data_IF_309286963407
#
_entry.id   IF_309286963407
#
_cell.length_a   1.000
_cell.length_b   1.000
_cell.length_c   1.000
_cell.angle_alpha   90.00
_cell.angle_beta   90.00
_cell.angle_gamma   90.00
#
_symmetry.space_group_name_H-M   'P 1'
#
loop_
_entity.id
_entity.type
_entity.pdbx_description
1 polymer ?
#
# COMPACT_ATOMS: atom_id res chain seq x y z
N UNK A 1 -14.13 19.83 -27.32
CA UNK A 1 -13.79 19.61 -25.37
C UNK A 1 -14.62 18.23 -25.37
N UNK A 2 -14.15 17.37 -24.61
CA UNK A 2 -15.02 16.03 -24.25
C UNK A 2 -15.41 16.28 -22.70
N UNK A 3 -16.54 16.06 -22.70
CA UNK A 3 -17.39 15.79 -21.40
C UNK A 3 -17.07 14.71 -20.35
N UNK A 4 -17.03 14.77 -18.76
CA UNK A 4 -16.87 13.86 -18.39
C UNK A 4 -17.11 12.05 -18.29
N UNK A 5 -18.12 12.29 -19.37
CA UNK A 5 -19.04 11.05 -19.82
C UNK A 5 -18.37 10.39 -20.71
N UNK A 6 -17.98 11.32 -21.77
CA UNK A 6 -16.98 10.39 -22.52
C UNK A 6 -15.69 10.12 -22.38
N UNK A 7 -15.47 10.48 -21.12
CA UNK A 7 -13.76 9.89 -20.75
C UNK A 7 -13.72 8.94 -19.53
N UNK A 8 -14.86 8.69 -19.23
CA UNK A 8 -14.97 7.96 -17.96
C UNK A 8 -14.48 6.18 -18.33
N UNK A 9 -14.30 5.34 -18.09
CA UNK A 9 -14.17 4.33 -18.01
C UNK A 9 -15.03 3.47 -17.05
N UNK A 10 -16.09 3.12 -17.35
CA UNK A 10 -16.77 1.72 -16.58
C UNK A 10 -16.21 0.71 -15.96
N UNK A 11 -15.83 0.20 -14.62
CA UNK A 11 -15.06 -0.62 -14.53
C UNK A 11 -16.07 -2.31 -13.86
N UNK A 12 -15.78 -3.12 -14.43
CA UNK A 12 -16.20 -4.00 -13.99
C UNK A 12 -16.72 -4.63 -12.60
N UNK A 13 -16.00 -3.37 -12.00
CA UNK A 13 -16.46 -3.65 -10.29
C UNK A 13 -17.53 -2.31 -10.00
N UNK A 14 -19.03 -3.19 -9.56
CA UNK A 14 -19.88 -2.25 -9.07
C UNK A 14 -19.22 -1.05 -8.14
N UNK A 15 -19.71 0.09 -8.79
CA UNK A 15 -19.52 1.57 -8.08
C UNK A 15 -17.89 2.17 -8.10
N UNK A 16 -17.54 1.77 -9.10
CA UNK A 16 -16.42 2.27 -9.66
C UNK A 16 -15.60 2.42 -10.80
N UNK A 17 -15.57 3.81 -11.13
CA UNK A 17 -15.30 4.26 -12.10
C UNK A 17 -13.60 4.91 -12.29
N UNK A 18 -13.01 4.80 -13.56
CA UNK A 18 -12.04 4.58 -13.78
C UNK A 18 -11.56 5.87 -14.72
N UNK A 19 -11.21 7.14 -14.47
CA UNK A 19 -10.45 8.15 -15.35
C UNK A 19 -9.02 8.02 -15.78
N UNK A 20 -8.73 7.37 -16.74
CA UNK A 20 -7.34 7.66 -17.54
C UNK A 20 -6.93 9.29 -17.42
N UNK A 21 -5.46 8.93 -17.32
CA UNK A 21 -4.48 10.22 -17.55
C UNK A 21 -4.43 10.90 -18.78
N UNK A 22 -4.43 9.75 -19.82
CA UNK A 22 -4.87 10.50 -21.51
C UNK A 22 -2.84 10.16 -21.76
N UNK A 23 -3.25 11.10 -22.38
CA UNK A 23 -1.72 11.45 -23.16
C UNK A 23 -0.85 12.65 -22.77
N UNK A 24 0.31 11.73 -22.13
CA UNK A 24 1.28 12.79 -21.38
C UNK A 24 0.97 14.33 -22.34
N UNK A 25 0.79 15.36 -21.46
CA UNK A 25 0.59 17.03 -22.16
C UNK A 25 2.28 17.55 -21.41
N UNK A 26 3.02 18.52 -22.57
CA UNK A 26 3.59 18.84 -22.41
C UNK A 26 3.76 19.86 -20.99
N UNK A 27 2.97 20.40 -20.59
CA UNK A 27 2.74 21.17 -19.68
C UNK A 27 1.52 20.59 -18.32
N UNK A 28 2.13 19.75 -17.63
CA UNK A 28 1.02 19.09 -16.89
C UNK A 28 0.61 19.63 -15.75
N UNK A 29 1.26 20.86 -15.38
CA UNK A 29 1.30 21.75 -14.30
C UNK A 29 0.05 23.30 -14.71
N UNK A 30 -0.03 23.50 -16.07
CA UNK A 30 -0.53 24.43 -16.66
C UNK A 30 -1.95 23.59 -16.80
N UNK A 31 -2.31 22.74 -16.65
CA UNK A 31 -3.47 21.48 -16.78
C UNK A 31 -4.03 21.60 -15.05
N UNK A 32 -3.10 20.95 -14.31
CA UNK A 32 -3.63 21.55 -12.84
C UNK A 32 -4.34 22.71 -12.33
N UNK A 33 -3.59 23.94 -12.46
CA UNK A 33 -4.01 24.95 -12.16
C UNK A 33 -5.23 25.84 -12.93
N UNK A 34 -5.99 25.13 -13.94
CA UNK A 34 -6.41 25.51 -14.95
C UNK A 34 -8.03 25.57 -14.53
N UNK A 35 -8.91 27.15 -14.83
CA UNK A 35 -9.73 26.44 -14.59
C UNK A 35 -11.02 25.44 -14.77
N UNK A 36 -11.00 24.97 -15.55
CA UNK A 36 -11.17 23.36 -16.60
C UNK A 36 -11.05 22.42 -15.28
N UNK A 37 -9.38 22.47 -14.77
CA UNK A 37 -9.21 21.36 -13.04
C UNK A 37 -10.46 21.58 -12.30
N UNK A 38 -10.43 23.45 -11.77
CA UNK A 38 -11.52 23.32 -10.57
C UNK A 38 -12.96 23.01 -11.05
N UNK A 39 -13.72 23.30 -11.92
CA UNK A 39 -14.61 22.68 -12.63
C UNK A 39 -14.89 21.18 -12.44
N UNK A 40 -13.46 20.43 -13.15
CA UNK A 40 -14.06 18.98 -12.94
C UNK A 40 -13.76 18.59 -11.62
N UNK A 41 -13.09 19.30 -10.36
CA UNK A 41 -13.09 18.64 -9.31
C UNK A 41 -14.58 19.14 -8.20
N UNK A 42 -15.08 19.90 -8.68
CA UNK A 42 -16.03 20.70 -8.14
C UNK A 42 -17.32 19.32 -8.94
N UNK A 43 -16.94 19.47 -10.10
CA UNK A 43 -18.17 17.98 -10.64
C UNK A 43 -18.06 16.62 -10.36
N UNK A 44 -16.32 15.71 -9.81
CA UNK A 44 -16.45 14.47 -9.49
C UNK A 44 -16.68 14.65 -7.67
N UNK A 45 -16.89 15.59 -6.89
CA UNK A 45 -17.14 15.62 -5.45
C UNK A 45 -18.87 15.85 -5.42
N UNK A 46 -19.56 16.15 -6.78
CA UNK A 46 -21.05 15.61 -6.06
C UNK A 46 -21.53 14.51 -6.68
N UNK A 47 -20.79 13.69 -7.61
CA UNK A 47 -20.72 12.51 -8.14
C UNK A 47 -20.41 11.15 -7.51
N UNK A 48 -19.62 11.58 -6.62
CA UNK A 48 -18.89 10.34 -5.82
C UNK A 48 -18.52 10.16 -4.66
N UNK A 49 -18.59 9.73 -3.35
CA UNK A 49 -18.85 9.52 -2.38
C UNK A 49 -17.15 9.62 -1.80
N UNK A 50 -16.39 8.89 -3.04
CA UNK A 50 -14.90 9.34 -2.70
C UNK A 50 -13.78 9.34 -4.19
N UNK A 51 -13.11 10.06 -4.41
CA UNK A 51 -12.33 10.34 -5.63
C UNK A 51 -11.08 10.34 -5.58
N UNK A 52 -10.49 9.34 -5.91
CA UNK A 52 -8.85 8.98 -5.25
C UNK A 52 -8.03 9.45 -7.01
N UNK A 53 -6.44 10.18 -6.24
CA UNK A 53 -6.04 10.88 -7.50
C UNK A 53 -4.66 10.15 -6.97
N UNK A 54 -4.18 9.06 -8.25
CA UNK A 54 -3.16 8.45 -8.45
C UNK A 54 -1.99 9.49 -8.49
N UNK A 55 -0.90 10.06 -8.06
CA UNK A 55 0.28 10.70 -8.27
C UNK A 55 1.46 10.80 -8.45
N UNK A 56 2.50 11.18 -9.10
CA UNK A 56 3.25 11.00 -9.14
C UNK A 56 4.76 10.82 -7.72
N UNK A 57 5.44 10.39 -7.55
CA UNK A 57 6.05 11.13 -6.26
C UNK A 57 6.75 12.44 -5.91
N UNK A 58 5.94 12.46 -4.68
CA UNK A 58 6.07 14.11 -4.48
C UNK A 58 7.01 15.23 -4.25
N UNK A 59 8.56 14.11 -4.00
CA UNK A 59 9.52 14.10 -4.12
C UNK A 59 10.48 14.57 -5.58
N UNK A 60 9.95 15.80 -6.07
CA UNK A 60 10.90 15.66 -7.16
C UNK A 60 9.91 15.87 -8.04
N UNK A 61 8.59 16.07 -8.21
CA UNK A 61 7.41 16.12 -8.97
C UNK A 61 6.57 17.32 -8.68
N UNK A 62 6.27 18.41 -9.34
CA UNK A 62 5.71 19.46 -9.15
C UNK A 62 3.99 19.83 -8.68
N UNK A 63 3.75 18.38 -10.00
CA UNK A 63 1.87 17.99 -9.69
C UNK A 63 1.81 17.29 -8.62
N UNK A 64 2.11 16.49 -7.78
CA UNK A 64 2.21 16.00 -7.07
C UNK A 64 2.04 17.00 -5.37
N UNK A 65 2.56 18.04 -5.90
CA UNK A 65 2.18 19.26 -4.50
C UNK A 65 1.09 19.81 -4.90
N UNK A 66 0.93 20.56 -5.93
CA UNK A 66 0.22 21.01 -6.92
C UNK A 66 -1.63 20.27 -6.55
N UNK A 67 -1.64 18.66 -7.03
CA UNK A 67 -2.38 17.90 -6.41
C UNK A 67 -2.93 18.09 -4.84
N UNK A 68 -1.65 17.60 -4.09
CA UNK A 68 -2.13 18.17 -2.66
C UNK A 68 -3.02 19.28 -1.85
N UNK A 69 -2.63 20.35 -2.87
CA UNK A 69 -3.08 21.61 -2.34
C UNK A 69 -4.63 21.45 -3.11
N UNK A 70 -5.16 20.57 -3.63
CA UNK A 70 -6.17 20.80 -4.27
C UNK A 70 -7.66 19.78 -3.59
N UNK A 71 -6.68 18.65 -2.98
CA UNK A 71 -7.66 17.44 -2.44
C UNK A 71 -7.59 17.78 -0.82
N UNK A 72 -9.26 17.10 -0.74
CA UNK A 72 -9.47 17.08 0.58
C UNK A 72 -8.30 16.72 2.11
N UNK A 73 -7.98 15.37 1.50
CA UNK A 73 -7.09 14.71 2.17
C UNK A 73 -5.93 13.98 1.61
N UNK A 74 -4.85 13.84 1.77
CA UNK A 74 -3.18 12.90 1.60
C UNK A 74 -3.14 12.37 2.17
N UNK A 75 -3.04 11.03 1.27
CA UNK A 75 -2.21 9.74 1.74
C UNK A 75 -0.46 9.59 1.50
N UNK A 76 0.45 9.79 2.17
CA UNK A 76 1.87 9.42 1.73
C UNK A 76 1.54 8.06 1.72
N UNK A 77 2.08 7.29 0.70
CA UNK A 77 3.04 5.91 0.47
C UNK A 77 4.24 5.97 0.27
N UNK A 78 4.31 5.41 1.71
CA UNK A 78 5.95 4.75 1.52
C UNK A 78 6.89 3.51 1.35
N UNK A 79 7.62 3.35 0.87
CA UNK A 79 8.11 2.30 0.17
C UNK A 79 8.85 1.58 1.66
N UNK A 80 8.76 0.63 2.54
CA UNK A 80 9.76 0.33 3.50
C UNK A 80 10.96 0.06 3.50
N UNK A 81 12.04 0.40 4.02
CA UNK A 81 13.11 0.48 4.01
C UNK A 81 14.08 0.70 2.82
N UNK A 82 13.12 1.42 1.91
CA UNK A 82 13.75 2.09 0.22
C UNK A 82 14.40 3.21 0.79
N UNK A 83 13.76 4.20 1.51
CA UNK A 83 14.55 5.97 1.80
C UNK A 83 14.08 6.01 3.44
N UNK A 84 15.66 6.95 3.38
CA UNK A 84 15.52 7.05 4.66
C UNK A 84 15.06 7.98 5.31
N UNK A 85 14.50 7.85 6.48
CA UNK A 85 12.94 8.48 7.82
C UNK A 85 13.32 9.74 7.24
N UNK A 86 14.88 10.87 7.12
CA UNK A 86 14.74 12.06 6.48
C UNK A 86 13.72 12.41 5.10
N UNK A 87 14.36 11.75 4.15
CA UNK A 87 13.30 11.77 3.05
C UNK A 87 11.47 11.84 3.03
N UNK A 88 10.94 10.89 4.44
CA UNK A 88 9.35 10.73 4.51
C UNK A 88 9.61 11.91 5.13
N UNK A 89 10.61 12.43 6.40
CA UNK A 89 9.89 13.58 6.88
C UNK A 89 9.73 14.74 5.68
N UNK A 90 10.92 15.02 4.58
CA UNK A 90 10.31 15.86 3.87
C UNK A 90 9.30 15.77 3.08
N UNK A 91 8.92 14.74 2.78
CA UNK A 91 7.63 14.78 1.83
C UNK A 91 6.46 15.19 2.55
N UNK A 92 6.61 15.10 4.10
CA UNK A 92 5.45 15.21 4.80
C UNK A 92 5.30 16.92 4.83
N UNK A 93 6.38 17.52 5.41
CA UNK A 93 6.74 18.93 4.98
C UNK A 93 6.37 19.67 3.88
N UNK A 94 6.78 18.82 2.54
CA UNK A 94 6.50 19.22 1.69
C UNK A 94 4.79 19.60 1.21
N UNK A 95 3.91 18.53 1.52
CA UNK A 95 2.49 18.54 1.60
C UNK A 95 1.84 19.54 2.75
N UNK A 96 2.33 19.65 3.95
CA UNK A 96 2.12 20.79 4.42
C UNK A 96 2.04 22.34 4.38
N UNK A 97 3.26 22.76 3.52
CA UNK A 97 3.70 23.56 3.18
C UNK A 97 3.02 23.84 2.03
N UNK A 98 2.47 23.24 1.16
CA UNK A 98 1.62 23.76 0.24
C UNK A 98 0.02 23.80 1.09
N UNK A 99 -0.24 23.63 1.94
CA UNK A 99 -1.63 23.88 2.26
C UNK A 99 -2.42 22.06 2.14
N UNK A 100 -1.87 21.09 1.83
CA UNK A 100 -2.08 19.69 1.84
C UNK A 100 -2.48 19.36 3.17
N UNK A 101 -4.02 18.65 3.19
CA UNK A 101 -3.88 17.97 4.50
C UNK A 101 -3.78 16.44 5.12
N UNK A 102 -2.59 16.35 5.44
CA UNK A 102 -1.66 14.88 5.16
C UNK A 102 -2.98 13.98 6.51
N UNK A 103 -3.43 12.76 5.60
CA UNK A 103 -4.43 12.12 6.80
C UNK A 103 -3.68 10.93 7.79
N UNK A 104 -2.06 10.61 6.84
CA UNK A 104 -1.53 9.82 7.46
C UNK A 104 -0.41 8.80 6.24
N UNK A 105 -0.01 8.14 6.38
CA UNK A 105 1.08 7.32 5.89
C UNK A 105 1.16 5.69 5.82
N UNK A 106 0.93 5.23 4.40
CA UNK A 106 0.77 3.95 4.48
C UNK A 106 2.35 3.32 3.74
N UNK A 107 2.44 2.47 5.00
CA UNK A 107 4.03 1.79 4.67
C UNK A 107 3.34 0.16 3.82
N UNK A 108 4.40 0.67 2.39
CA UNK A 108 4.19 -0.24 1.71
C UNK A 108 5.45 -1.48 1.36
N UNK A 109 5.24 -2.43 0.77
CA UNK A 109 6.64 -3.38 0.38
C UNK A 109 6.93 -4.07 1.72
N UNK A 110 6.19 -3.98 3.07
CA UNK A 110 6.94 -4.85 4.32
C UNK A 110 7.04 -6.38 4.09
N UNK A 111 8.06 -7.10 3.89
CA UNK A 111 8.71 -8.13 3.94
C UNK A 111 8.23 -8.45 5.29
N UNK A 112 7.09 -9.22 5.80
CA UNK A 112 6.80 -9.98 6.73
C UNK A 112 7.57 -11.42 7.46
N UNK A 113 8.45 -11.63 6.46
CA UNK A 113 9.23 -12.95 6.86
C UNK A 113 10.86 -12.32 7.08
N UNK A 114 11.07 -11.11 7.25
CA UNK A 114 12.20 -10.73 7.53
C UNK A 114 12.29 -9.77 8.52
N UNK A 115 11.01 -9.16 9.17
CA UNK A 115 10.94 -8.12 9.97
C UNK A 115 10.34 -8.75 11.16
N UNK A 116 11.08 -9.77 12.30
CA UNK A 116 10.70 -9.99 13.65
C UNK A 116 9.66 -8.92 14.58
N UNK A 117 9.87 -7.68 14.52
CA UNK A 117 9.43 -6.81 14.89
C UNK A 117 7.85 -6.61 14.53
N UNK A 118 7.71 -6.52 13.13
CA UNK A 118 5.82 -7.00 12.06
C UNK A 118 5.87 -8.23 12.70
N UNK A 119 5.90 -8.84 12.59
CA UNK A 119 5.68 -10.37 13.07
C UNK A 119 5.28 -10.31 15.04
N UNK A 120 5.91 -9.55 15.57
CA UNK A 120 5.54 -9.63 16.85
C UNK A 120 4.10 -8.43 17.16
N UNK A 121 4.24 -7.33 16.30
CA UNK A 121 3.16 -6.30 16.65
C UNK A 121 1.56 -6.86 15.66
N UNK A 122 2.30 -7.11 14.58
CA UNK A 122 1.25 -8.08 13.97
C UNK A 122 0.16 -9.24 14.51
N UNK A 123 0.99 -9.78 15.40
CA UNK A 123 0.49 -11.22 16.59
C UNK A 123 -0.62 -10.19 17.25
N UNK A 124 -0.26 -9.24 17.96
CA UNK A 124 -0.39 -8.74 19.02
C UNK A 124 -1.77 -7.99 18.66
N UNK A 125 -1.94 -6.81 17.43
CA UNK A 125 -2.83 -6.63 16.63
C UNK A 125 -4.02 -7.89 16.63
N UNK A 126 -3.87 -8.34 15.69
CA UNK A 126 -4.67 -9.82 15.63
C UNK A 126 -5.19 -10.17 16.76
N UNK A 127 -4.90 -10.55 17.96
CA UNK A 127 -5.24 -11.29 18.91
C UNK A 127 -5.93 -10.10 19.66
N UNK A 128 -5.73 -9.02 19.59
CA UNK A 128 -6.86 -7.89 20.47
C UNK A 128 -8.07 -7.42 19.52
N UNK A 129 -8.22 -7.67 18.17
CA UNK A 129 -9.14 -7.31 17.38
C UNK A 129 -9.85 -8.18 17.54
N UNK A 130 -9.60 -9.68 17.27
CA UNK A 130 -10.62 -11.13 17.29
C UNK A 130 -11.35 -10.99 18.74
N UNK A 131 -10.36 -10.65 19.71
CA UNK A 131 -10.95 -10.85 21.03
C UNK A 131 -11.95 -9.69 21.69
N UNK A 132 -11.87 -8.80 20.75
CA UNK A 132 -12.70 -7.22 21.03
C UNK A 132 -14.09 -7.64 19.56
N UNK A 133 -14.14 -8.62 18.70
CA UNK A 133 -14.76 -8.97 17.72
C UNK A 133 -16.10 -10.20 18.06
N UNK A 134 -15.42 -10.62 19.03
CA UNK A 134 -16.34 -12.05 19.33
C UNK A 134 -17.44 -11.73 20.73
N UNK A 135 -17.17 -10.28 21.23
CA UNK A 135 -18.03 -10.06 22.11
C UNK A 135 -19.49 -9.15 21.66
N UNK A 136 -19.39 -9.00 20.51
CA UNK A 136 -20.82 -8.50 19.76
C UNK A 136 -21.24 -9.24 18.76
N UNK A 137 -21.41 -10.43 18.44
CA UNK A 137 -22.12 -10.87 17.35
C UNK A 137 -21.92 -12.46 17.61
N UNK A 138 -22.72 -13.07 18.02
CA UNK A 138 -22.25 -14.83 17.40
C UNK A 138 -22.53 -14.96 16.30
N UNK A 139 -21.80 -15.55 14.96
CA UNK A 139 -22.14 -16.60 13.81
C UNK A 139 -20.84 -17.22 13.57
N UNK A 140 -20.84 -19.06 14.13
CA UNK A 140 -19.80 -19.45 14.04
C UNK A 140 -19.08 -19.61 12.91
N UNK A 141 -17.94 -18.98 12.57
CA UNK A 141 -17.31 -19.67 11.24
C UNK A 141 -16.03 -20.31 11.82
N UNK A 142 -15.47 -21.07 11.48
CA UNK A 142 -14.62 -22.71 11.52
C UNK A 142 -13.25 -21.80 11.59
N UNK A 143 -12.46 -21.35 12.31
CA UNK A 143 -11.18 -21.36 12.27
C UNK A 143 -9.98 -22.03 12.15
N UNK A 144 -9.56 -22.51 10.59
CA UNK A 144 -9.03 -23.48 9.48
C UNK A 144 -7.84 -23.16 10.62
N UNK A 145 -7.38 -24.52 12.14
CA UNK A 145 -5.68 -24.43 11.86
C UNK A 145 -4.99 -24.62 11.11
N UNK A 146 -4.56 -23.75 10.22
CA UNK A 146 -3.44 -23.74 9.33
C UNK A 146 -2.25 -23.23 9.94
N UNK A 147 -1.00 -23.32 10.02
CA UNK A 147 -0.07 -22.48 10.50
C UNK A 147 1.05 -23.40 11.51
N UNK A 148 1.33 -24.58 12.14
CA UNK A 148 2.25 -24.86 12.85
C UNK A 148 2.99 -26.16 12.69
N UNK A 149 2.58 -27.26 12.08
CA UNK A 149 2.59 -28.46 12.17
C UNK A 149 3.71 -28.40 10.67
N UNK A 150 3.43 -27.60 9.34
CA UNK A 150 4.43 -27.51 8.48
C UNK A 150 5.56 -26.87 8.41
N UNK A 151 5.68 -26.07 9.50
CA UNK A 151 7.29 -25.41 9.42
C UNK A 151 8.27 -26.35 10.25
N UNK A 152 7.22 -27.45 11.29
CA UNK A 152 8.45 -28.14 11.95
C UNK A 152 8.55 -29.42 11.39
N UNK A 153 7.75 -29.85 9.96
CA UNK A 153 8.46 -31.00 9.09
C UNK A 153 9.44 -30.43 8.05
N UNK A 154 9.57 -29.14 7.43
CA UNK A 154 10.31 -28.58 6.65
C UNK A 154 11.87 -28.44 7.29
N UNK A 155 11.70 -28.06 9.21
CA UNK A 155 13.22 -27.99 9.68
C UNK A 155 13.92 -29.31 9.95
N UNK A 156 13.30 -30.15 10.21
CA UNK A 156 13.36 -32.24 10.57
C UNK A 156 13.64 -32.04 9.58
N UNK A 157 13.13 -31.98 7.77
CA UNK A 157 13.82 -32.45 6.98
C UNK A 157 14.89 -31.64 6.10
N UNK A 158 15.24 -30.57 6.31
CA UNK A 158 16.70 -29.77 6.84
C UNK A 158 17.50 -30.22 7.36
N UNK A 159 17.47 -30.54 8.44
CA UNK A 159 18.60 -30.93 9.39
C UNK A 159 18.84 -32.64 9.09
N UNK A 160 18.29 -33.63 8.70
CA UNK A 160 18.48 -34.90 8.53
C UNK A 160 18.74 -35.02 6.92
N UNK A 161 19.00 -33.87 6.02
CA UNK A 161 19.15 -33.99 4.57
C UNK A 161 20.68 -33.56 4.99
N UNK A 162 21.21 -32.67 6.20
CA UNK A 162 22.26 -32.22 6.55
C UNK A 162 22.99 -33.11 7.24
N UNK A 163 22.91 -33.71 8.03
CA UNK A 163 22.78 -35.15 8.42
C UNK A 163 23.78 -36.48 7.50
N UNK A 164 23.06 -36.72 6.47
CA UNK A 164 23.25 -37.30 5.53
C UNK A 164 24.19 -36.78 4.67
N UNK A 165 24.06 -36.27 4.14
CA UNK A 165 25.26 -35.24 3.29
C UNK A 165 27.10 -34.64 4.11
N UNK A 166 26.56 -35.20 5.28
CA UNK A 166 27.86 -34.90 6.52
C UNK A 166 28.50 -35.99 6.52
N UNK A 167 27.91 -37.27 6.76
CA UNK A 167 27.93 -39.21 6.91
C UNK A 167 28.33 -39.71 4.99
N UNK A 168 27.89 -38.85 4.51
CA UNK A 168 28.41 -39.77 2.75
C UNK A 168 30.03 -38.68 2.35
N UNK A 169 30.20 -37.28 3.33
CA UNK A 169 31.17 -36.72 3.06
C UNK A 169 32.47 -37.74 3.89
N UNK A 170 32.18 -38.49 4.98
CA UNK A 170 32.86 -38.86 6.17
C UNK A 170 33.22 -40.48 5.34
N UNK A 171 32.48 -40.83 5.28
CA UNK A 171 32.75 -41.99 4.40
C UNK A 171 33.75 -42.12 3.15
N UNK A 172 33.31 -41.24 2.39
CA UNK A 172 34.06 -40.70 1.31
C UNK A 172 35.46 -40.41 1.52
N UNK A 173 35.72 -39.83 2.59
CA UNK A 173 36.92 -39.20 3.22
C UNK A 173 37.81 -40.71 3.72
N UNK A 174 37.50 -41.57 4.12
CA UNK A 174 37.42 -43.34 4.84
C UNK A 174 38.41 -44.01 3.55
N UNK A 175 38.06 -44.01 2.80
CA UNK A 175 38.28 -44.89 1.25
C UNK A 175 39.03 -44.35 0.78
#
# INVERSE_FOLDING_TARGET
QKTLEEVILVSPIKGLDFLPSGKLASTSMGILNSTRMKEFFDEVRTRYDYVFFDSPPIMGVSDASVLASLVDLVVLVVQHRKYPQSMTLRAKQTVEKVGGNLLGIVLNNISINQDSYYYYYSGYYYDYYSKNYDSEGGYGGSSGEYGYEGRRRRSRRRDKKKEADKKAETEAAEA
#
